data_IF_943527658435
#
_entry.id   IF_943527658435
#
_cell.length_a   1.000
_cell.length_b   1.000
_cell.length_c   1.000
_cell.angle_alpha   90.00
_cell.angle_beta   90.00
_cell.angle_gamma   90.00
#
_symmetry.space_group_name_H-M   'P 1'
#
loop_
_entity.id
_entity.type
_entity.pdbx_description
1 polymer ?
#
# COMPACT_ATOMS: atom_id res chain seq x y z
N UNK A 1 10.08 8.05 21.79
CA UNK A 1 9.57 8.54 20.51
C UNK A 1 10.79 8.68 19.15
N UNK A 2 11.47 7.72 18.59
CA UNK A 2 12.60 8.14 18.06
C UNK A 2 12.10 7.79 16.51
N UNK A 3 12.31 8.64 15.71
CA UNK A 3 12.54 8.54 14.05
C UNK A 3 11.24 9.47 13.81
N UNK A 4 11.36 10.07 12.35
CA UNK A 4 10.82 10.75 11.27
C UNK A 4 8.74 10.04 11.96
N UNK A 5 8.35 10.89 11.44
CA UNK A 5 6.53 9.87 11.88
C UNK A 5 6.04 9.16 10.72
N UNK A 6 7.13 8.72 10.06
CA UNK A 6 6.78 7.51 9.07
C UNK A 6 7.28 6.04 9.62
N UNK A 7 6.41 5.27 9.93
CA UNK A 7 6.16 3.83 10.33
C UNK A 7 6.98 3.24 8.71
N UNK A 8 8.15 2.59 9.47
CA UNK A 8 9.21 2.06 8.04
C UNK A 8 8.60 0.08 8.81
N UNK A 9 8.85 -0.75 7.43
CA UNK A 9 9.11 -2.22 7.67
C UNK A 9 9.99 -2.70 8.53
N UNK A 10 11.13 -2.01 9.52
CA UNK A 10 11.71 -2.16 10.46
C UNK A 10 10.90 -2.09 11.91
N UNK A 11 10.41 -1.19 11.90
CA UNK A 11 9.44 -0.40 12.84
C UNK A 11 8.23 -1.90 12.76
N UNK A 12 7.98 -2.33 11.88
CA UNK A 12 6.55 -3.50 11.84
C UNK A 12 7.07 -4.58 12.53
N UNK A 13 8.63 -5.12 12.06
CA UNK A 13 9.15 -6.07 12.32
C UNK A 13 9.40 -6.30 13.79
N UNK A 14 9.99 -4.76 14.23
CA UNK A 14 10.04 -4.61 15.59
C UNK A 14 9.33 -4.92 16.60
N UNK A 15 7.92 -4.22 16.03
CA UNK A 15 6.53 -4.65 16.54
C UNK A 15 6.24 -6.14 16.82
N UNK A 16 6.41 -6.62 15.97
CA UNK A 16 6.05 -8.47 15.86
C UNK A 16 6.76 -9.32 16.62
N UNK A 17 8.28 -8.62 16.66
CA UNK A 17 9.31 -8.99 17.66
C UNK A 17 8.58 -9.41 19.35
N UNK A 18 8.38 -8.06 19.46
CA UNK A 18 7.84 -7.53 20.99
C UNK A 18 6.72 -8.50 21.15
N UNK A 19 5.57 -8.51 20.56
CA UNK A 19 4.19 -9.30 20.63
C UNK A 19 4.35 -10.39 20.79
N UNK A 20 4.92 -11.46 19.60
CA UNK A 20 4.95 -12.78 19.37
C UNK A 20 6.26 -13.58 20.27
N UNK A 21 6.80 -12.66 20.32
CA UNK A 21 8.29 -13.68 20.81
C UNK A 21 8.97 -13.94 19.81
N UNK A 22 8.98 -13.33 18.80
CA UNK A 22 9.80 -14.35 17.50
C UNK A 22 10.99 -13.57 17.61
N UNK A 23 11.79 -14.00 17.16
CA UNK A 23 13.35 -13.52 17.26
C UNK A 23 13.50 -12.14 16.20
N UNK A 24 14.11 -11.39 16.07
CA UNK A 24 14.15 -9.98 15.07
C UNK A 24 14.26 -10.68 13.84
N UNK A 25 15.21 -11.64 13.20
CA UNK A 25 15.37 -11.99 12.12
C UNK A 25 13.75 -12.68 11.53
N UNK A 26 13.41 -13.67 12.34
CA UNK A 26 11.90 -14.57 11.88
C UNK A 26 11.07 -12.85 11.63
N UNK A 27 10.96 -12.02 12.52
CA UNK A 27 10.19 -10.98 12.63
C UNK A 27 9.95 -10.47 11.01
N UNK A 28 11.42 -10.04 10.51
CA UNK A 28 11.22 -9.14 9.37
C UNK A 28 10.94 -10.02 8.28
N UNK A 29 11.60 -11.84 8.09
CA UNK A 29 11.22 -12.37 7.03
C UNK A 29 9.77 -12.60 7.08
N UNK A 30 9.14 -12.55 7.92
CA UNK A 30 7.62 -12.71 8.07
C UNK A 30 6.94 -11.49 7.37
N UNK A 31 7.44 -10.50 7.95
CA UNK A 31 6.75 -9.30 7.08
C UNK A 31 7.16 -9.14 5.77
N UNK A 32 8.30 -9.65 5.42
CA UNK A 32 8.71 -9.61 3.82
C UNK A 32 7.74 -10.43 3.22
N UNK A 33 7.73 -11.93 3.98
CA UNK A 33 6.88 -12.90 3.10
C UNK A 33 5.40 -12.15 2.66
N UNK A 34 5.05 -11.52 3.57
CA UNK A 34 3.28 -10.62 3.41
C UNK A 34 3.68 -9.49 2.44
N UNK A 35 4.85 -8.91 2.58
CA UNK A 35 4.29 -7.93 1.60
C UNK A 35 4.62 -8.65 -0.26
N UNK A 36 5.80 -9.93 0.25
CA UNK A 36 5.92 -10.48 -0.96
C UNK A 36 4.85 -11.05 -2.10
N UNK A 37 4.02 -11.90 -0.84
CA UNK A 37 2.54 -12.52 -1.32
C UNK A 37 1.69 -11.51 -1.63
N UNK A 38 1.28 -10.16 -1.16
CA UNK A 38 0.53 -9.50 -1.67
C UNK A 38 1.03 -8.64 -2.97
N UNK A 39 2.32 -8.68 -2.89
CA UNK A 39 2.64 -7.72 -4.30
C UNK A 39 2.89 -9.32 -5.90
N UNK A 40 2.98 -10.28 -5.97
CA UNK A 40 2.53 -11.32 -6.35
C UNK A 40 1.20 -11.71 -6.98
N UNK A 41 0.53 -11.00 -5.87
CA UNK A 41 -0.96 -11.18 -6.01
C UNK A 41 -1.54 -10.14 -7.11
N UNK A 42 -1.10 -8.64 -6.50
CA UNK A 42 -1.25 -7.51 -7.71
C UNK A 42 -0.85 -7.76 -8.78
N UNK A 43 0.57 -8.49 -8.88
CA UNK A 43 1.05 -8.59 -10.21
C UNK A 43 0.26 -9.75 -11.51
N UNK A 44 -0.35 -10.48 -10.87
CA UNK A 44 -1.15 -11.36 -11.15
C UNK A 44 -2.81 -10.74 -11.49
N UNK A 45 -2.81 -9.68 -11.39
CA UNK A 45 -4.17 -8.74 -11.83
C UNK A 45 -5.20 -9.32 -10.74
N UNK A 46 -4.67 -9.41 -9.41
CA UNK A 46 -5.94 -9.86 -7.89
C UNK A 46 -5.64 -9.05 -7.48
N UNK A 47 -7.10 -8.39 -6.52
CA UNK A 47 -6.85 -7.57 -5.98
C UNK A 47 -6.61 -8.07 -4.29
N UNK A 48 -6.04 -7.29 -4.20
CA UNK A 48 -5.68 -7.65 -2.26
C UNK A 48 -7.02 -6.90 -0.78
N UNK A 49 -7.71 -8.05 -0.33
CA UNK A 49 -8.31 -7.17 0.73
C UNK A 49 -8.05 -7.34 2.04
N UNK A 50 -7.67 -6.07 3.23
CA UNK A 50 -7.46 -6.76 4.28
C UNK A 50 -8.35 -6.14 5.36
N UNK A 51 -9.28 -6.97 5.79
CA UNK A 51 -10.72 -6.87 6.40
C UNK A 51 -10.45 -5.74 7.56
N UNK A 52 -11.37 -4.45 7.88
CA UNK A 52 -10.93 -3.86 8.55
C UNK A 52 -9.86 -2.40 8.83
N UNK A 53 -8.76 -2.49 7.68
CA UNK A 53 -8.04 -2.24 7.11
C UNK A 53 -8.06 -1.29 5.70
N UNK A 54 -8.38 -2.08 4.75
CA UNK A 54 -8.68 -1.57 3.80
C UNK A 54 -8.48 -2.55 2.17
N UNK A 55 -8.47 -1.81 1.07
CA UNK A 55 -8.34 -2.79 -0.18
C UNK A 55 -7.82 -2.21 -0.82
N UNK A 56 -6.62 -3.15 -1.83
CA UNK A 56 -5.80 -2.46 -2.81
C UNK A 56 -6.27 -3.25 -4.28
N UNK A 57 -6.88 -2.29 -4.94
CA UNK A 57 -7.64 -2.65 -5.99
C UNK A 57 -6.72 -1.68 -7.57
N UNK A 58 -6.58 -3.17 -8.19
CA UNK A 58 -5.89 -2.58 -9.57
C UNK A 58 -7.35 -2.00 -10.36
N UNK A 59 -6.79 -1.50 -11.36
CA UNK A 59 -7.31 -0.32 -12.10
C UNK A 59 -7.04 -0.36 -13.36
N UNK A 60 -7.59 -0.72 -14.79
CA UNK A 60 -7.22 -0.05 -16.10
C UNK A 60 -7.56 0.71 -16.45
N UNK A 61 -6.88 1.81 -16.63
CA UNK A 61 -7.05 3.22 -17.23
C UNK A 61 -7.29 3.08 -18.73
N UNK A 62 -8.15 3.62 -19.34
CA UNK A 62 -8.00 4.08 -20.91
C UNK A 62 -7.30 5.20 -21.08
N UNK A 63 -6.93 5.47 -22.76
CA UNK A 63 -5.85 6.44 -22.94
C UNK A 63 -6.95 7.83 -22.73
N UNK A 64 -6.10 8.82 -22.61
CA UNK A 64 -7.32 10.22 -22.14
C UNK A 64 -6.17 11.11 -22.67
N UNK A 65 -6.63 12.47 -23.17
CA UNK A 65 -5.57 13.55 -23.58
C UNK A 65 -5.58 14.16 -21.71
N UNK A 66 -4.05 14.30 -21.80
CA UNK A 66 -3.74 15.67 -20.20
C UNK A 66 -3.16 16.71 -21.04
N UNK A 67 -3.24 17.28 -19.82
CA UNK A 67 -1.90 18.62 -20.52
C UNK A 67 -0.79 18.50 -19.76
N UNK A 68 0.51 19.24 -19.96
CA UNK A 68 1.60 19.41 -19.47
C UNK A 68 1.14 20.92 -18.36
N UNK A 69 1.30 20.75 -17.39
CA UNK A 69 0.89 21.47 -16.05
C UNK A 69 1.66 23.26 -16.25
N UNK A 70 2.86 22.85 -17.12
CA UNK A 70 4.07 24.06 -17.62
C UNK A 70 3.72 24.89 -18.74
N UNK A 71 2.89 24.22 -19.62
CA UNK A 71 2.78 24.93 -20.55
C UNK A 71 1.17 25.01 -21.38
N UNK A 72 0.78 24.02 -20.64
CA UNK A 72 -0.73 23.93 -21.46
C UNK A 72 -1.05 22.78 -22.36
N UNK A 73 0.31 22.84 -23.22
CA UNK A 73 -0.35 21.57 -24.80
C UNK A 73 -0.94 20.16 -24.35
N UNK A 74 -1.47 19.64 -25.10
CA UNK A 74 -2.10 18.50 -24.41
C UNK A 74 -1.05 17.61 -24.77
N UNK A 75 -1.11 16.36 -24.42
CA UNK A 75 -0.42 15.16 -24.16
C UNK A 75 -1.17 13.89 -24.35
N UNK A 76 -1.22 13.15 -24.48
CA UNK A 76 -1.51 11.59 -24.81
C UNK A 76 -1.06 11.08 -23.23
N UNK A 77 -2.04 10.45 -22.51
CA UNK A 77 -1.76 9.81 -21.37
C UNK A 77 -2.32 7.85 -21.68
N UNK A 78 -1.05 7.61 -21.85
CA UNK A 78 -1.03 6.14 -22.46
C UNK A 78 -2.32 5.45 -21.62
N UNK A 79 -2.85 3.86 -22.06
CA UNK A 79 -3.56 3.46 -21.10
C UNK A 79 -2.65 2.67 -20.35
N UNK A 80 -3.02 1.99 -19.04
CA UNK A 80 -1.88 1.41 -18.13
C UNK A 80 -2.91 1.18 -17.08
N UNK A 81 -2.35 0.19 -15.93
CA UNK A 81 -2.94 -0.42 -15.10
C UNK A 81 -2.23 0.44 -14.20
N UNK A 82 -3.34 0.43 -13.15
CA UNK A 82 -3.19 1.44 -11.79
C UNK A 82 -3.51 1.34 -10.23
N UNK A 83 -2.49 0.96 -9.26
CA UNK A 83 -3.04 0.51 -7.90
C UNK A 83 -3.83 1.33 -7.12
N UNK A 84 -4.56 1.27 -6.63
CA UNK A 84 -5.23 1.99 -5.90
C UNK A 84 -5.43 1.83 -4.62
N UNK A 85 -5.33 2.06 -3.45
CA UNK A 85 -5.24 1.94 -1.81
C UNK A 85 -6.67 2.49 -1.46
N UNK A 86 -8.00 1.70 -0.84
CA UNK A 86 -9.32 2.22 -0.58
C UNK A 86 -9.19 1.88 1.17
N UNK A 87 -9.06 2.76 1.99
CA UNK A 87 -9.32 2.53 3.60
C UNK A 87 -10.79 1.86 3.48
N UNK A 88 -11.32 1.15 4.70
CA UNK A 88 -12.05 0.44 5.07
C UNK A 88 -12.80 1.71 5.59
N UNK A 89 -14.24 1.73 6.35
CA UNK A 89 -14.83 2.49 7.12
C UNK A 89 -14.04 2.16 8.40
N UNK A 90 -13.78 1.71 9.15
CA UNK A 90 -13.02 1.05 10.04
C UNK A 90 -11.74 1.95 10.30
N UNK A 91 -11.34 1.85 9.58
CA UNK A 91 -9.96 2.84 9.20
C UNK A 91 -10.01 3.96 9.22
N UNK A 92 -11.29 4.62 8.54
CA UNK A 92 -11.38 6.37 8.27
C UNK A 92 -11.53 6.83 9.56
N UNK A 93 -12.62 5.77 10.25
CA UNK A 93 -13.42 6.40 11.67
C UNK A 93 -11.94 6.70 12.38
N UNK A 94 -11.49 5.86 12.94
CA UNK A 94 -9.85 5.40 13.36
C UNK A 94 -9.20 6.81 13.56
N UNK A 95 -9.23 7.07 11.82
CA UNK A 95 -8.46 8.14 11.97
C UNK A 95 -8.56 9.45 11.94
N UNK A 96 -10.27 9.45 11.43
CA UNK A 96 -10.54 11.24 11.63
C UNK A 96 -10.86 11.26 13.64
N UNK A 97 -11.19 10.01 14.25
CA UNK A 97 -11.75 10.47 15.68
C UNK A 97 -10.04 10.49 16.20
N UNK A 98 -9.16 10.24 15.72
CA UNK A 98 -7.73 10.34 16.59
C UNK A 98 -7.17 11.83 16.58
#
# INVERSE_FOLDING_TARGET
MSGNGTLTRADLAESVNRHIGLSRAEAATLIESILEHMSAALERGENVKISSFGTFVLRDKTQRMGRNPKTGVEVPIEPRRVLTFRASQTMRDRVASA
#
